data_IF_880109704661
#
_entry.id   IF_880109704661
#
_cell.length_a   1.000
_cell.length_b   1.000
_cell.length_c   1.000
_cell.angle_alpha   90.00
_cell.angle_beta   90.00
_cell.angle_gamma   90.00
#
_symmetry.space_group_name_H-M   'P 1'
#
loop_
_entity.id
_entity.type
_entity.pdbx_description
1 polymer ?
#
# COMPACT_ATOMS: atom_id res chain seq x y z
N UNK A 1 15.97 21.54 -1.39
CA UNK A 1 14.98 21.98 -0.17
C UNK A 1 13.55 22.34 -0.82
N UNK A 2 14.27 23.50 -2.10
CA UNK A 2 12.49 23.89 -2.93
C UNK A 2 11.61 22.75 -3.38
N UNK A 3 11.87 21.63 -4.30
CA UNK A 3 10.99 20.94 -4.75
C UNK A 3 9.67 20.57 -4.40
N UNK A 4 10.16 20.10 -3.12
CA UNK A 4 9.15 19.34 -2.57
C UNK A 4 7.47 20.29 -2.42
N UNK A 5 7.82 21.26 -1.74
CA UNK A 5 7.05 22.04 -1.33
C UNK A 5 6.49 22.96 -2.76
N UNK A 6 6.73 23.03 -3.80
CA UNK A 6 6.28 23.90 -5.03
C UNK A 6 5.47 22.17 -5.78
N UNK A 7 5.85 20.96 -5.38
CA UNK A 7 4.74 20.02 -5.70
C UNK A 7 3.74 20.33 -5.17
N UNK A 8 3.48 20.60 -3.85
CA UNK A 8 2.36 20.66 -3.18
C UNK A 8 1.71 21.55 -2.96
N UNK A 9 2.15 23.22 -3.77
CA UNK A 9 1.21 24.15 -3.92
C UNK A 9 0.68 24.04 -5.63
N UNK A 10 1.58 23.40 -5.99
CA UNK A 10 0.60 22.98 -7.59
C UNK A 10 -0.16 22.04 -7.28
N UNK A 11 0.19 20.78 -6.65
CA UNK A 11 -0.97 20.03 -6.70
C UNK A 11 -2.74 20.53 -6.22
N UNK A 12 -2.79 21.23 -5.06
CA UNK A 12 -3.64 21.97 -4.21
C UNK A 12 -4.68 22.90 -5.70
N UNK A 13 -3.68 23.36 -6.44
CA UNK A 13 -4.57 24.37 -6.92
C UNK A 13 -5.34 23.41 -8.20
N UNK A 14 -4.84 22.17 -8.35
CA UNK A 14 -5.91 21.45 -9.23
C UNK A 14 -6.68 20.34 -8.65
N UNK A 15 -6.73 19.93 -7.66
CA UNK A 15 -7.36 18.86 -7.05
C UNK A 15 -7.20 19.08 -5.56
N UNK A 16 -8.29 18.61 -4.76
CA UNK A 16 -8.44 18.50 -2.94
C UNK A 16 -7.58 17.35 -2.38
N UNK A 17 -6.84 18.13 -1.92
CA UNK A 17 -5.60 16.61 -1.71
C UNK A 17 -5.73 16.44 -0.47
N UNK A 18 -5.70 15.21 0.51
CA UNK A 18 -5.57 14.31 1.20
C UNK A 18 -3.79 13.73 1.53
N UNK A 19 -3.21 14.00 2.26
CA UNK A 19 -2.32 13.45 3.06
C UNK A 19 -2.19 12.22 3.94
N UNK A 20 -1.88 10.79 3.91
CA UNK A 20 -1.74 9.83 5.10
C UNK A 20 -0.37 9.85 4.53
N UNK A 21 0.72 9.96 6.03
CA UNK A 21 2.16 9.96 6.05
C UNK A 21 2.39 8.83 6.00
N UNK A 22 3.82 8.16 5.97
CA UNK A 22 4.27 6.71 5.58
C UNK A 22 5.94 7.25 6.77
N UNK A 23 6.24 6.28 7.56
CA UNK A 23 7.18 6.15 7.99
C UNK A 23 8.25 7.16 8.17
N UNK A 24 8.45 7.74 7.03
CA UNK A 24 9.28 8.33 6.16
C UNK A 24 9.70 9.55 6.32
N UNK A 25 7.97 10.19 6.37
CA UNK A 25 7.36 11.29 6.22
C UNK A 25 7.40 12.66 7.34
N UNK A 26 8.27 12.01 8.48
CA UNK A 26 8.68 12.97 9.54
C UNK A 26 8.51 14.33 8.89
N UNK A 27 7.91 15.21 9.75
CA UNK A 27 8.07 17.05 10.31
C UNK A 27 7.51 17.57 8.55
N UNK A 28 6.26 16.46 7.81
CA UNK A 28 5.85 16.79 6.76
C UNK A 28 4.99 18.19 6.82
N UNK A 29 4.21 18.03 7.82
CA UNK A 29 3.25 19.68 8.13
C UNK A 29 4.23 20.69 7.90
N UNK A 30 5.80 20.53 7.99
CA UNK A 30 6.50 21.51 7.90
C UNK A 30 6.59 21.95 6.36
N UNK A 31 6.23 21.28 5.57
CA UNK A 31 6.56 21.18 3.89
C UNK A 31 5.41 21.16 3.06
N UNK A 32 3.92 21.03 3.45
CA UNK A 32 2.90 20.89 3.24
C UNK A 32 2.00 22.61 3.77
N UNK A 33 1.28 22.68 2.58
CA UNK A 33 0.89 23.87 2.43
C UNK A 33 -0.55 24.10 3.58
N UNK A 34 -1.21 24.90 4.12
CA UNK A 34 -2.45 24.79 4.92
C UNK A 34 -3.85 24.31 4.11
N UNK A 35 -4.11 24.05 2.97
CA UNK A 35 -4.81 23.52 1.98
C UNK A 35 -5.20 22.24 1.74
N UNK A 36 -3.71 21.31 2.03
CA UNK A 36 -3.51 19.88 2.70
C UNK A 36 -3.67 19.25 3.48
N UNK A 37 -5.05 18.41 3.40
CA UNK A 37 -5.55 17.83 5.08
C UNK A 37 -4.23 16.82 5.15
N UNK A 38 -3.94 16.97 6.59
CA UNK A 38 -2.90 15.83 6.94
C UNK A 38 -3.68 14.86 7.93
N UNK A 39 -3.83 13.72 7.38
CA UNK A 39 -4.15 12.55 7.81
C UNK A 39 -3.06 11.79 9.34
N UNK A 40 -4.16 11.35 10.11
CA UNK A 40 -3.21 10.53 11.06
C UNK A 40 -2.31 8.88 10.13
N UNK A 41 -1.35 8.98 10.84
CA UNK A 41 -0.90 7.34 9.94
C UNK A 41 -1.53 6.03 10.02
N UNK A 42 -2.32 6.02 10.50
CA UNK A 42 -3.20 4.94 10.68
C UNK A 42 -4.39 4.80 9.22
N UNK A 43 -4.34 6.04 8.78
CA UNK A 43 -4.94 6.28 6.97
C UNK A 43 -6.45 6.72 7.31
N UNK A 44 -7.41 6.74 6.52
CA UNK A 44 -8.67 7.31 6.30
C UNK A 44 -9.12 6.33 5.84
N UNK A 45 -10.77 6.51 6.16
CA UNK A 45 -11.81 6.25 6.00
C UNK A 45 -12.90 6.74 5.12
N UNK A 46 -13.18 6.12 3.85
CA UNK A 46 -13.71 6.41 2.73
C UNK A 46 -14.65 5.52 2.40
N UNK A 47 -16.03 5.60 2.58
CA UNK A 47 -17.02 4.46 2.57
C UNK A 47 -16.80 3.49 3.59
N UNK A 48 -15.91 1.98 2.97
CA UNK A 48 -15.77 0.65 3.63
C UNK A 48 -14.49 0.54 3.12
N UNK A 49 -13.78 1.76 2.80
CA UNK A 49 -12.22 1.51 2.33
C UNK A 49 -11.14 2.11 3.26
N UNK A 50 -10.30 1.52 3.76
CA UNK A 50 -9.26 2.09 4.66
C UNK A 50 -8.14 2.27 3.48
N UNK A 51 -7.83 3.60 3.14
CA UNK A 51 -6.55 4.21 2.95
C UNK A 51 -5.49 4.70 3.68
N UNK A 52 -4.24 3.66 3.63
CA UNK A 52 -3.01 3.76 4.35
C UNK A 52 -2.12 3.71 3.65
N UNK A 53 -1.02 3.84 4.16
CA UNK A 53 0.96 3.98 4.17
C UNK A 53 0.90 2.67 4.19
N UNK A 54 0.24 1.62 5.53
CA UNK A 54 0.84 0.25 5.64
C UNK A 54 1.77 0.04 6.54
N UNK A 55 2.35 1.02 6.86
CA UNK A 55 3.60 0.75 7.78
C UNK A 55 2.75 0.76 9.18
N UNK A 56 1.72 0.74 9.67
CA UNK A 56 1.15 0.78 10.99
C UNK A 56 -0.36 -0.57 10.64
N UNK A 57 -0.69 -1.22 11.82
CA UNK A 57 -1.52 -1.89 11.88
C UNK A 57 -2.61 -1.05 12.03
N UNK A 58 -4.33 -0.98 11.90
CA UNK A 58 -5.55 -0.86 11.41
C UNK A 58 -6.06 -1.01 12.57
N UNK A 59 -6.53 0.24 13.49
CA UNK A 59 -7.22 -0.10 14.68
C UNK A 59 -8.29 -1.05 14.62
N UNK A 60 -8.96 -1.51 16.16
CA UNK A 60 -10.34 -2.45 16.08
C UNK A 60 -11.48 -1.03 15.88
N UNK A 61 -11.81 -0.32 15.95
CA UNK A 61 -12.37 0.96 15.49
C UNK A 61 -13.07 1.05 13.81
N UNK A 62 -11.89 0.49 13.16
CA UNK A 62 -12.15 0.53 11.65
C UNK A 62 -12.81 -1.06 11.32
N UNK A 63 -12.90 -2.12 11.95
CA UNK A 63 -13.10 -3.22 12.22
C UNK A 63 -14.65 -3.41 10.75
N UNK A 64 -15.55 -2.44 10.32
CA UNK A 64 -16.37 -2.17 9.52
C UNK A 64 -15.90 -2.24 8.36
N UNK A 65 -14.49 -1.92 7.87
CA UNK A 65 -14.06 -2.08 6.34
C UNK A 65 -14.12 -3.43 5.90
N UNK A 66 -14.45 -3.29 4.81
CA UNK A 66 -14.04 -4.52 3.89
C UNK A 66 -12.99 -4.43 2.80
N UNK A 67 -12.26 -3.40 2.97
CA UNK A 67 -11.40 -3.00 2.11
C UNK A 67 -9.94 -2.15 2.58
N UNK A 68 -8.67 -2.63 2.46
CA UNK A 68 -7.60 -1.90 2.64
C UNK A 68 -6.90 -1.43 1.52
N UNK A 69 -6.59 -0.42 1.04
CA UNK A 69 -5.60 0.15 0.38
C UNK A 69 -4.56 1.00 0.57
N UNK A 70 -3.38 -0.06 0.49
CA UNK A 70 -2.02 0.41 0.55
C UNK A 70 -0.83 0.78 -0.29
N UNK A 71 0.59 1.55 0.38
CA UNK A 71 1.81 1.52 -0.25
C UNK A 71 2.45 0.39 0.50
N UNK A 72 3.99 1.90 0.99
CA UNK A 72 4.87 1.13 1.63
C UNK A 72 5.56 -0.15 1.00
N UNK A 73 5.29 -0.87 0.52
CA UNK A 73 5.51 -2.16 0.54
C UNK A 73 6.25 -2.16 -1.39
N UNK A 74 5.84 -1.34 -2.05
CA UNK A 74 5.83 -1.49 -3.41
C UNK A 74 6.37 -2.73 -4.17
N UNK A 75 5.18 -3.84 -4.37
CA UNK A 75 5.41 -4.71 -5.19
C UNK A 75 5.78 -4.57 -6.30
N UNK A 76 6.80 -5.46 -6.20
CA UNK A 76 7.78 -5.84 -7.93
C UNK A 76 7.96 -7.55 -7.81
N UNK A 77 7.33 -7.45 -9.39
CA UNK A 77 7.64 -8.86 -9.47
C UNK A 77 8.82 -10.08 -9.71
N UNK A 78 9.40 -10.75 -9.16
CA UNK A 78 10.68 -11.14 -9.29
C UNK A 78 10.59 -13.12 -9.54
N UNK A 79 11.02 -12.90 -11.05
CA UNK A 79 11.17 -13.88 -11.34
C UNK A 79 12.51 -14.73 -12.41
N UNK A 80 13.17 -14.81 -11.92
CA UNK A 80 14.75 -14.75 -12.80
C UNK A 80 14.45 -14.82 -14.71
N UNK A 81 13.75 -16.14 -14.89
CA UNK A 81 13.31 -16.84 -16.35
C UNK A 81 12.27 -16.00 -16.95
N UNK A 82 11.66 -15.22 -15.97
CA UNK A 82 10.43 -14.30 -16.29
C UNK A 82 10.58 -13.13 -17.20
N UNK A 83 10.02 -13.09 -18.71
CA UNK A 83 10.49 -11.72 -19.08
C UNK A 83 9.83 -10.44 -18.94
N UNK A 84 9.14 -10.71 -17.60
CA UNK A 84 8.22 -9.64 -17.08
C UNK A 84 9.09 -10.03 -15.13
N UNK A 85 10.22 -9.93 -14.99
CA UNK A 85 10.95 -9.71 -14.02
C UNK A 85 11.81 -8.31 -14.16
N UNK A 86 11.47 -7.94 -12.48
CA UNK A 86 11.54 -6.39 -12.08
C UNK A 86 10.42 -5.35 -12.14
N UNK A 87 9.37 -6.20 -13.06
CA UNK A 87 7.80 -5.22 -13.45
C UNK A 87 7.54 -4.61 -11.96
N UNK A 88 6.61 -3.62 -11.99
CA UNK A 88 6.02 -3.25 -10.87
C UNK A 88 4.53 -3.30 -10.96
N UNK A 89 4.20 -4.37 -9.84
CA UNK A 89 2.62 -4.86 -10.27
C UNK A 89 1.51 -4.19 -9.02
N UNK A 90 0.37 -4.45 -9.27
CA UNK A 90 -0.77 -4.41 -8.18
C UNK A 90 -1.11 -5.91 -7.43
N UNK A 91 -1.39 -6.21 -6.17
CA UNK A 91 -1.71 -6.83 -5.84
C UNK A 91 -2.78 -6.97 -4.86
N UNK A 92 -3.79 -7.81 -5.35
CA UNK A 92 -5.08 -7.89 -4.63
C UNK A 92 -5.24 -9.48 -3.97
N UNK A 93 -5.32 -9.17 -2.63
CA UNK A 93 -5.40 -10.34 -1.79
C UNK A 93 -6.67 -10.23 -0.79
N UNK A 94 -7.57 -11.46 -0.61
CA UNK A 94 -8.63 -11.92 0.06
C UNK A 94 -8.08 -12.79 1.26
N UNK A 95 -8.15 -12.28 2.41
CA UNK A 95 -7.57 -12.64 3.72
C UNK A 95 -8.48 -12.44 4.87
N UNK A 96 -8.13 -13.33 6.22
CA UNK A 96 -9.58 -13.57 7.12
C UNK A 96 -8.93 -12.63 7.80
N UNK A 97 -10.66 -11.46 7.92
CA UNK A 97 -10.70 -10.09 8.68
C UNK A 97 -10.33 -10.38 10.32
N UNK A 98 -10.77 -11.61 10.62
CA UNK A 98 -10.09 -11.74 12.17
C UNK A 98 -8.90 -11.61 12.50
N UNK A 99 -7.77 -12.01 11.26
CA UNK A 99 -6.21 -11.87 11.74
C UNK A 99 -6.42 -10.17 11.42
N UNK A 100 -6.85 -8.94 10.85
CA UNK A 100 -7.07 -7.93 11.26
C UNK A 100 -7.13 -7.22 12.40
N UNK A 101 -8.82 -7.90 12.60
CA UNK A 101 -9.83 -7.12 13.40
C UNK A 101 -10.55 -8.59 14.23
N UNK A 102 -9.77 -9.06 15.61
CA UNK A 102 -10.05 -9.76 16.70
C UNK A 102 -11.81 -9.25 16.67
N UNK A 103 -12.19 -8.12 16.44
CA UNK A 103 -13.81 -8.06 16.43
C UNK A 103 -14.95 -8.46 15.91
N UNK A 104 -14.04 -8.98 14.42
CA UNK A 104 -14.80 -8.89 13.21
C UNK A 104 -14.61 -10.18 12.28
N UNK A 105 -15.44 -11.02 12.03
CA UNK A 105 -15.33 -12.04 11.17
C UNK A 105 -16.05 -11.89 10.15
N UNK A 106 -15.09 -12.87 8.79
CA UNK A 106 -15.55 -12.54 7.61
C UNK A 106 -13.80 -12.19 6.78
N UNK A 107 -14.17 -11.85 5.24
CA UNK A 107 -13.11 -11.99 4.09
C UNK A 107 -13.13 -10.01 4.68
N UNK A 108 -11.44 -9.82 4.41
CA UNK A 108 -11.21 -8.27 4.03
C UNK A 108 -10.27 -8.60 2.65
N UNK A 109 -10.25 -7.46 1.81
CA UNK A 109 -9.73 -7.23 0.73
C UNK A 109 -8.21 -6.72 0.75
N UNK A 110 -7.10 -7.19 0.93
CA UNK A 110 -6.42 -6.22 0.57
C UNK A 110 -5.47 -5.55 -0.72
N UNK A 111 -5.32 -4.21 -1.12
CA UNK A 111 -5.11 -4.08 -2.08
C UNK A 111 -3.70 -3.29 -2.40
N UNK A 112 -2.51 -3.99 -2.59
CA UNK A 112 -1.01 -3.24 -2.81
C UNK A 112 -0.63 -2.53 -3.66
N UNK A 113 -0.31 -1.36 -3.70
CA UNK A 113 -0.29 -0.17 -4.52
C UNK A 113 1.41 0.24 -5.07
N UNK A 114 1.94 0.07 -6.66
CA UNK A 114 3.14 -0.14 -6.89
C UNK A 114 3.39 1.20 -6.68
N UNK A 115 4.62 1.31 -6.69
CA UNK A 115 4.92 3.20 -6.02
C UNK A 115 4.54 3.35 -7.82
N UNK A 116 4.60 4.99 -6.96
CA UNK A 116 3.99 5.89 -8.42
C UNK A 116 5.22 6.03 -9.24
N UNK A 117 6.46 6.51 -8.71
CA UNK A 117 7.49 6.65 -8.80
C UNK A 117 8.11 5.65 -9.82
N UNK A 118 8.11 5.48 -10.97
CA UNK A 118 8.96 4.76 -11.86
C UNK A 118 10.28 4.77 -11.70
N UNK A 119 11.39 5.63 -10.89
CA UNK A 119 12.79 5.39 -10.72
C UNK A 119 12.90 4.37 -9.82
N UNK A 120 11.61 4.42 -8.50
CA UNK A 120 12.11 3.06 -7.86
C UNK A 120 11.93 1.66 -8.48
N UNK A 121 13.11 1.53 -9.03
CA UNK A 121 13.47 0.37 -9.89
C UNK A 121 14.01 -0.55 -8.50
N UNK A 122 12.98 -1.41 -8.25
CA UNK A 122 14.04 -2.72 -7.94
C UNK A 122 14.43 -3.96 -8.12
N UNK A 123 16.29 -3.51 -8.41
CA UNK A 123 16.88 -4.38 -9.71
C UNK A 123 17.09 -5.63 -9.09
N UNK A 124 17.02 -6.05 -7.45
CA UNK A 124 17.19 -7.06 -6.97
C UNK A 124 15.93 -7.27 -5.76
N UNK A 125 15.22 -8.77 -5.65
CA UNK A 125 14.63 -8.97 -4.48
C UNK A 125 15.70 -8.48 -3.14
N UNK A 126 15.24 -7.68 -2.40
CA UNK A 126 15.55 -7.66 -0.95
C UNK A 126 14.99 -8.63 -0.07
N UNK A 127 15.34 -10.02 0.59
CA UNK A 127 15.25 -10.91 1.34
C UNK A 127 15.68 -10.17 2.62
N UNK A 128 13.88 -9.50 3.34
CA UNK A 128 13.82 -9.19 4.89
C UNK A 128 13.70 -10.33 5.28
N UNK A 129 14.26 -10.82 6.69
CA UNK A 129 13.93 -11.62 7.55
C UNK A 129 12.29 -11.68 8.04
N UNK A 130 11.83 -10.56 8.10
CA UNK A 130 10.53 -9.59 8.49
C UNK A 130 9.89 -9.13 7.50
N UNK A 131 8.73 -9.14 7.58
CA UNK A 131 8.04 -8.14 6.22
C UNK A 131 8.29 -6.45 7.05
N UNK A 132 8.17 -5.51 6.28
CA UNK A 132 8.68 -4.34 6.60
C UNK A 132 7.04 -3.66 7.19
N UNK A 133 6.29 -4.33 6.63
CA UNK A 133 4.47 -3.90 6.91
C UNK A 133 3.76 -4.64 7.97
N UNK A 134 3.63 -4.29 8.90
CA UNK A 134 2.33 -5.26 10.10
C UNK A 134 1.31 -5.84 9.60
N UNK A 135 1.02 -5.54 8.39
CA UNK A 135 -0.49 -5.93 8.28
C UNK A 135 -0.09 -7.40 7.19
N UNK A 136 1.01 -6.85 6.27
CA UNK A 136 1.65 -8.00 5.46
C UNK A 136 1.66 -9.53 6.48
N UNK A 137 2.80 -8.96 7.67
CA UNK A 137 3.14 -10.36 8.43
C UNK A 137 1.92 -10.87 9.07
N UNK A 138 0.87 -10.18 9.46
CA UNK A 138 -0.08 -10.48 10.09
C UNK A 138 -1.69 -11.16 9.10
N UNK A 139 -1.79 -10.89 8.13
CA UNK A 139 -2.18 -11.69 6.96
C UNK A 139 -2.50 -12.82 6.94
N UNK A 140 -3.82 -13.71 6.72
CA UNK A 140 -3.78 -15.15 6.49
C UNK A 140 -4.47 -15.13 5.23
N UNK A 141 -3.35 -15.50 3.99
CA UNK A 141 -3.92 -15.57 2.78
C UNK A 141 -5.00 -16.77 2.55
N UNK A 142 -6.28 -15.82 1.99
CA UNK A 142 -7.40 -17.28 0.96
C UNK A 142 -7.26 -16.88 -0.31
N UNK A 143 -6.76 -16.19 -1.04
CA UNK A 143 -6.60 -16.09 -2.31
C UNK A 143 -5.68 -14.78 -2.92
N UNK A 144 -5.12 -14.42 -3.74
CA UNK A 144 -4.71 -13.44 -3.94
C UNK A 144 -4.77 -13.10 -5.65
N UNK A 145 -4.65 -12.52 -6.40
CA UNK A 145 -4.33 -11.99 -7.82
C UNK A 145 -3.04 -11.20 -7.82
N UNK A 146 -2.37 -11.06 -8.58
CA UNK A 146 -0.68 -10.53 -9.32
C UNK A 146 -1.76 -9.57 -10.08
N UNK A 147 -1.19 -8.72 -10.20
CA UNK A 147 -1.73 -7.93 -11.59
C UNK A 147 -0.51 -6.63 -12.42
N UNK A 148 -0.05 -6.67 -13.43
CA UNK A 148 0.35 -5.57 -14.16
C UNK A 148 -0.18 -4.05 -14.37
N UNK A 149 0.95 -3.19 -14.41
CA UNK A 149 -0.21 -1.57 -14.43
C UNK A 149 -1.06 -2.03 -15.61
N UNK A 150 -1.25 -2.41 -16.52
CA UNK A 150 -2.26 -2.76 -17.97
C UNK A 150 -3.35 -3.30 -17.41
N UNK A 151 -3.62 -3.65 -15.76
CA UNK A 151 -4.48 -4.67 -15.21
C UNK A 151 -4.85 -6.63 -16.09
N UNK A 152 -3.43 -6.95 -16.84
CA UNK A 152 -3.16 -7.88 -16.86
C UNK A 152 -2.81 -9.18 -15.89
N UNK A 153 -3.51 -10.14 -15.69
CA UNK A 153 -3.70 -10.54 -14.23
C UNK A 153 -2.06 -11.38 -14.49
N UNK A 154 -0.98 -11.72 -13.65
CA UNK A 154 0.06 -12.66 -14.31
C UNK A 154 0.25 -13.79 -13.21
N UNK A 155 -0.39 -13.90 -12.07
CA UNK A 155 -0.23 -14.50 -10.69
C UNK A 155 -1.65 -14.99 -9.77
N UNK A 156 -0.98 -15.72 -9.38
CA UNK A 156 -2.29 -15.85 -7.70
C UNK A 156 -1.42 -16.00 -6.41
N UNK A 157 -2.11 -16.43 -5.20
CA UNK A 157 -1.67 -16.75 -4.54
C UNK A 157 -0.26 -17.58 -4.11
N UNK A 158 0.12 -18.69 -5.25
CA UNK A 158 1.39 -18.83 -5.36
C UNK A 158 2.68 -18.20 -5.34
N UNK A 159 2.36 -17.36 -6.11
CA UNK A 159 3.20 -16.48 -6.79
C UNK A 159 3.71 -14.86 -5.83
N UNK A 160 2.94 -15.26 -4.55
CA UNK A 160 3.23 -13.91 -3.74
C UNK A 160 4.69 -14.04 -3.36
N UNK A 161 4.96 -14.65 -3.04
CA UNK A 161 6.58 -15.04 -2.13
C UNK A 161 7.12 -14.41 -3.55
N UNK A 162 6.81 -14.10 -4.77
CA UNK A 162 7.31 -13.13 -5.72
C UNK A 162 7.51 -12.25 -5.93
N UNK A 163 6.60 -11.60 -4.82
CA UNK A 163 6.30 -10.07 -5.07
C UNK A 163 6.10 -9.47 -4.10
N UNK A 164 5.85 -10.06 -2.70
CA UNK A 164 5.92 -9.42 -1.43
C UNK A 164 6.63 -10.13 -0.26
#
# INVERSE_FOLDING_TARGET
>A
MGNCTSFFENITKLIDTILVPGNHDANIEKLIPNEITLAGSKGIIIDDILLTHGHTIPTENFSQINTIVMGHIHPVFFEKESLINGERVWVSVICDKQKMFHSKSGELELIILPSFNRYFYATQKKFYKKSISPIIEKMDVIQAKILRLDGTIIGNEQLLSAVI
#
